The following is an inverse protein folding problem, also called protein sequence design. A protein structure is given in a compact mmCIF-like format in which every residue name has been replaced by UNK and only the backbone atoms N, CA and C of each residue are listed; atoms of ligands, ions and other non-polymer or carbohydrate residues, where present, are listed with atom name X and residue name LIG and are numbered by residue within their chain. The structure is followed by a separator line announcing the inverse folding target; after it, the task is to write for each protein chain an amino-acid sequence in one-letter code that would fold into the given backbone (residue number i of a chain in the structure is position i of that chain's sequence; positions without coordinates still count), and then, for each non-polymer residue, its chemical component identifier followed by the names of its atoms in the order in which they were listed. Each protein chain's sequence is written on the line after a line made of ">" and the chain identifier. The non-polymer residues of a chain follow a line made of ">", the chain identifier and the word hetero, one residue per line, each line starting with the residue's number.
data_IF_985749297539
#
_entry.id   IF_985749297539
#
_cell.length_a   1.000
_cell.length_b   1.000
_cell.length_c   1.000
_cell.angle_alpha   90.00
_cell.angle_beta   90.00
_cell.angle_gamma   90.00
#
_symmetry.space_group_name_H-M   'P 1'
#
loop_
_entity.id
_entity.type
_entity.pdbx_description
1 polymer ?
#
# COMPACT_ATOMS: atom_id res chain seq x y z
N UNK A 1 26.33 -12.27 -4.64
CA UNK A 1 24.98 -12.49 -4.23
C UNK A 1 24.15 -12.50 -5.81
N UNK A 2 23.68 -13.54 -5.99
CA UNK A 2 22.89 -14.13 -7.18
C UNK A 2 21.60 -13.79 -6.44
N UNK A 3 20.86 -12.64 -7.05
CA UNK A 3 19.28 -12.55 -6.34
C UNK A 3 18.13 -13.57 -7.52
N UNK A 4 17.71 -13.97 -6.89
CA UNK A 4 16.79 -15.21 -7.06
C UNK A 4 15.95 -14.49 -8.49
N UNK A 5 15.35 -15.47 -9.50
CA UNK A 5 14.67 -14.66 -10.74
C UNK A 5 13.48 -14.28 -9.94
N UNK A 6 12.73 -14.37 -9.12
CA UNK A 6 11.55 -14.59 -8.62
C UNK A 6 11.89 -12.98 -8.23
N UNK A 7 12.84 -13.11 -7.08
CA UNK A 7 12.49 -11.59 -6.20
C UNK A 7 12.71 -10.53 -7.35
N UNK A 8 13.58 -10.62 -8.22
CA UNK A 8 13.75 -9.99 -9.88
C UNK A 8 12.31 -9.37 -10.18
N UNK A 9 11.98 -10.30 -10.90
CA UNK A 9 10.47 -9.85 -11.47
C UNK A 9 9.52 -9.27 -10.37
N UNK A 10 9.87 -9.87 -9.02
CA UNK A 10 9.05 -8.89 -7.87
C UNK A 10 9.35 -7.33 -7.86
N UNK A 11 10.65 -7.24 -7.80
CA UNK A 11 11.58 -5.90 -7.64
C UNK A 11 11.05 -4.89 -8.98
N UNK A 12 10.89 -5.71 -10.28
CA UNK A 12 10.73 -4.95 -11.67
C UNK A 12 9.55 -4.90 -11.67
N UNK A 13 7.85 -5.98 -10.87
CA UNK A 13 6.28 -5.75 -10.20
C UNK A 13 6.54 -4.06 -9.89
N UNK A 14 7.23 -3.84 -8.89
CA UNK A 14 7.25 -2.98 -8.04
C UNK A 14 7.25 -1.83 -8.41
N UNK A 15 8.81 -1.49 -9.20
CA UNK A 15 9.37 -0.18 -9.81
C UNK A 15 8.04 -0.05 -10.95
N UNK A 16 7.76 -1.06 -11.96
CA UNK A 16 6.28 -0.86 -12.24
C UNK A 16 5.59 0.26 -12.08
N UNK A 17 4.74 -0.74 -10.80
CA UNK A 17 3.94 -0.27 -9.95
C UNK A 17 4.06 1.15 -9.70
N UNK A 18 5.02 1.78 -9.07
CA UNK A 18 5.60 2.77 -8.86
C UNK A 18 5.33 4.11 -9.60
N UNK A 19 5.81 3.75 -11.22
CA UNK A 19 6.21 4.28 -11.65
C UNK A 19 4.67 4.67 -12.64
N UNK A 20 3.43 3.58 -12.50
CA UNK A 20 1.96 3.73 -13.07
C UNK A 20 1.35 4.34 -11.60
N UNK A 21 1.60 3.97 -10.51
CA UNK A 21 1.21 5.06 -9.53
C UNK A 21 1.15 6.43 -9.61
N UNK A 22 2.50 6.84 -9.51
CA UNK A 22 2.53 8.64 -9.90
C UNK A 22 2.38 8.79 -11.37
N UNK A 23 2.28 8.18 -12.19
CA UNK A 23 1.80 8.99 -13.57
C UNK A 23 -0.14 9.03 -13.61
N UNK A 24 -0.47 8.10 -12.79
CA UNK A 24 -2.10 7.99 -12.40
C UNK A 24 -2.38 8.72 -11.55
N UNK A 25 -1.54 9.26 -10.31
CA UNK A 25 -1.75 10.41 -9.68
C UNK A 25 -1.26 11.97 -10.41
N UNK A 26 -0.87 12.06 -10.87
CA UNK A 26 -0.36 13.14 -11.87
C UNK A 26 -1.12 13.73 -12.89
N UNK A 27 -2.19 12.58 -13.45
CA UNK A 27 -2.62 12.81 -14.60
C UNK A 27 -3.38 13.16 -13.97
N UNK A 28 -3.87 14.32 -14.81
CA UNK A 28 -5.33 15.53 -14.37
C UNK A 28 -6.19 15.39 -15.65
N UNK A 29 -6.09 14.26 -16.65
CA UNK A 29 -7.11 14.08 -17.76
C UNK A 29 -8.71 12.98 -17.56
N UNK A 30 -9.18 13.66 -17.60
CA UNK A 30 -10.82 12.53 -17.15
C UNK A 30 -11.11 12.50 -15.45
N UNK A 31 -11.65 11.42 -15.20
CA UNK A 31 -12.11 11.43 -13.64
C UNK A 31 -10.52 11.17 -13.02
N UNK A 32 -10.51 12.16 -12.17
CA UNK A 32 -9.09 12.41 -11.66
C UNK A 32 -9.83 11.84 -10.13
N UNK A 33 -10.63 11.22 -9.54
CA UNK A 33 -10.96 10.87 -8.19
C UNK A 33 -10.80 8.98 -8.51
N UNK A 34 -10.98 8.89 -9.67
CA UNK A 34 -10.83 7.42 -10.17
C UNK A 34 -9.24 7.01 -10.26
N UNK A 35 -8.50 8.18 -11.37
CA UNK A 35 -7.17 7.76 -11.51
C UNK A 35 -6.36 8.10 -10.25
N UNK A 36 -6.74 8.64 -9.35
CA UNK A 36 -6.07 9.19 -7.95
C UNK A 36 -6.21 7.45 -6.82
N UNK A 37 -7.50 6.93 -6.77
CA UNK A 37 -7.79 5.53 -6.29
C UNK A 37 -7.14 4.77 -7.19
N UNK A 38 -7.36 4.39 -8.30
CA UNK A 38 -6.64 3.45 -8.97
C UNK A 38 -5.18 3.82 -8.76
N UNK A 39 -4.11 4.61 -9.16
CA UNK A 39 -2.92 5.01 -8.87
C UNK A 39 -2.53 4.63 -6.90
N UNK A 40 -3.41 4.78 -6.10
CA UNK A 40 -3.30 4.65 -4.71
C UNK A 40 -2.98 3.05 -4.81
N UNK A 41 -3.81 2.17 -5.06
CA UNK A 41 -4.10 0.80 -5.29
C UNK A 41 -2.90 0.17 -5.86
N UNK A 42 -2.55 0.48 -7.13
CA UNK A 42 -1.07 0.54 -7.83
C UNK A 42 -0.10 0.66 -6.78
N UNK A 43 -0.21 1.64 -6.31
CA UNK A 43 1.48 2.16 -5.21
C UNK A 43 1.08 0.89 -3.98
N UNK A 44 -0.28 0.52 -3.41
CA UNK A 44 -0.14 -0.02 -2.55
C UNK A 44 0.32 -1.69 -2.99
N UNK A 45 -0.08 -1.92 -4.15
CA UNK A 45 0.52 -3.33 -4.48
C UNK A 45 2.08 -3.35 -4.75
N UNK A 46 2.60 -2.45 -5.41
CA UNK A 46 3.69 -1.93 -5.52
C UNK A 46 4.99 -1.89 -3.87
N UNK A 47 4.15 -1.34 -2.89
CA UNK A 47 4.69 -1.13 -1.53
C UNK A 47 4.76 -2.92 -0.75
N UNK A 48 3.63 -3.64 -1.00
CA UNK A 48 3.81 -5.11 -0.90
C UNK A 48 4.63 -5.58 -1.58
N UNK A 49 4.45 -5.64 -2.84
CA UNK A 49 5.87 -6.07 -3.76
C UNK A 49 7.22 -5.82 -3.29
N UNK A 50 7.49 -4.56 -3.05
CA UNK A 50 8.87 -4.43 -1.97
C UNK A 50 8.88 -4.72 -1.00
N UNK A 51 8.37 -5.07 0.11
CA UNK A 51 8.09 -5.81 1.46
C UNK A 51 8.47 -7.01 1.26
N UNK A 52 7.62 -7.74 0.33
CA UNK A 52 8.35 -8.97 0.32
C UNK A 52 9.84 -9.52 -0.93
N UNK A 53 9.84 -8.53 -1.89
CA UNK A 53 10.83 -8.89 -3.07
C UNK A 53 12.59 -8.01 -2.07
N UNK A 54 12.25 -8.02 -0.91
CA UNK A 54 13.90 -7.10 -0.20
C UNK A 54 14.29 -8.65 0.40
N UNK A 55 15.81 -8.88 -0.15
CA UNK A 55 15.78 -10.10 0.37
C UNK A 55 16.68 -10.33 1.79
N UNK A 56 16.14 -10.60 2.66
CA UNK A 56 15.76 -10.54 3.80
C UNK A 56 17.14 -11.05 4.42
N UNK A 57 18.21 -10.85 4.07
CA UNK A 57 20.25 -11.00 4.28
C UNK A 57 20.02 -11.11 5.88
N UNK A 58 19.54 -10.20 6.77
CA UNK A 58 19.92 -10.15 8.48
C UNK A 58 18.70 -10.08 9.33
N UNK A 59 18.44 -10.17 10.05
CA UNK A 59 17.49 -10.09 11.01
C UNK A 59 16.83 -9.16 11.28
N UNK A 60 18.00 -8.24 11.51
CA UNK A 60 17.69 -7.24 11.91
C UNK A 60 16.83 -6.04 10.74
N UNK A 61 17.07 -6.35 9.41
CA UNK A 61 16.26 -6.20 8.30
C UNK A 61 14.90 -6.85 8.42
N UNK A 62 14.68 -8.12 9.06
CA UNK A 62 13.49 -8.92 8.87
C UNK A 62 12.73 -7.88 9.74
N UNK A 63 13.11 -7.70 11.28
CA UNK A 63 12.41 -6.77 12.18
C UNK A 63 11.74 -5.76 11.87
N UNK A 64 13.26 -4.64 10.86
CA UNK A 64 12.57 -3.04 10.06
C UNK A 64 11.63 -3.30 9.32
N UNK A 65 11.19 -4.89 8.56
CA UNK A 65 10.79 -4.70 7.40
C UNK A 65 9.02 -4.98 8.22
N UNK A 66 9.16 -6.13 9.21
CA UNK A 66 8.01 -6.67 9.99
C UNK A 66 7.52 -5.07 10.69
N UNK A 67 8.15 -4.32 11.22
CA UNK A 67 7.68 -3.21 12.11
C UNK A 67 7.28 -2.28 11.30
N UNK A 68 7.23 -1.89 10.05
CA UNK A 68 6.63 -1.17 8.47
C UNK A 68 5.63 -1.76 8.43
N UNK A 69 4.50 -1.06 8.60
CA UNK A 69 3.22 -1.88 8.12
C UNK A 69 3.20 -1.52 6.80
N UNK A 70 4.37 -2.07 5.81
CA UNK A 70 4.03 -2.24 3.99
C UNK A 70 2.85 -3.06 3.84
N UNK A 71 2.53 -4.02 4.41
CA UNK A 71 1.43 -5.25 4.18
C UNK A 71 0.29 -4.32 4.67
N UNK A 72 -0.47 -3.53 3.52
CA UNK A 72 -1.73 -2.76 4.25
C UNK A 72 -3.12 -3.77 3.71
N UNK A 73 -3.62 -5.44 3.36
CA UNK A 73 -4.17 -5.67 2.55
C UNK A 73 -5.83 -4.82 3.10
N UNK A 74 -6.21 -4.80 4.24
CA UNK A 74 -7.91 -3.90 4.55
C UNK A 74 -7.95 -2.96 3.96
N UNK A 75 -7.30 -1.89 3.61
CA UNK A 75 -7.56 -0.71 2.35
C UNK A 75 -7.80 -1.33 0.48
N UNK A 76 -7.46 -2.30 0.18
CA UNK A 76 -7.39 -3.45 -1.19
C UNK A 76 -8.99 -2.77 -1.41
N UNK A 77 -9.68 -3.89 -0.46
CA UNK A 77 -11.59 -3.89 -0.67
C UNK A 77 -12.01 -2.71 -1.03
N UNK A 78 -12.13 -1.64 -0.20
CA UNK A 78 -12.73 -0.27 -0.14
C UNK A 78 -12.13 0.46 -1.31
N UNK A 79 -10.54 0.41 -1.64
CA UNK A 79 -10.14 0.90 -2.68
C UNK A 79 -11.06 0.32 -3.63
N UNK A 80 -11.06 -0.90 -4.50
CA UNK A 80 -11.52 -1.32 -5.38
C UNK A 80 -12.96 -0.84 -5.18
N UNK A 81 -13.47 -1.12 -4.72
CA UNK A 81 -15.04 -0.73 -3.89
C UNK A 81 -15.35 1.10 -4.59
N UNK A 82 -14.64 1.84 -4.35
CA UNK A 82 -14.85 3.27 -4.75
C UNK A 82 -14.09 3.40 -6.10
N UNK A 83 -13.55 2.82 -6.89
CA UNK A 83 -12.60 2.54 -7.48
C UNK A 83 -14.00 2.30 -8.96
N UNK A 84 -14.69 0.84 -8.22
CA UNK A 84 -15.57 0.75 -9.37
C UNK A 84 -16.88 1.99 -9.49
N UNK A 85 -17.26 2.39 -8.09
CA UNK A 85 -17.99 3.33 -8.04
C UNK A 85 -17.90 4.96 -8.90
N UNK A 86 -16.70 4.91 -8.86
CA UNK A 86 -16.29 6.15 -9.61
C UNK A 86 -16.13 6.09 -10.82
N UNK A 87 -15.67 5.17 -11.87
CA UNK A 87 -15.76 4.87 -12.94
C UNK A 87 -17.03 4.27 -13.74
N UNK A 88 -18.37 3.85 -12.65
CA UNK A 88 -19.81 3.68 -13.45
C UNK A 88 -20.24 5.35 -12.70
N UNK A 89 -19.77 5.96 -11.78
CA UNK A 89 -20.81 7.60 -11.78
C UNK A 89 -19.42 8.63 -11.68
N UNK A 90 -19.78 8.96 -12.43
CA UNK A 90 -18.70 10.26 -12.36
C UNK A 90 -19.13 11.73 -11.82
N UNK A 91 -20.07 11.53 -11.02
CA UNK A 91 -20.95 12.19 -9.79
C UNK A 91 -20.50 12.36 -8.82
N UNK A 92 -19.67 10.60 -8.47
CA UNK A 92 -19.18 10.06 -7.39
C UNK A 92 -18.46 10.87 -6.47
N UNK A 93 -18.52 11.29 -5.56
CA UNK A 93 -17.17 12.04 -4.51
C UNK A 93 -17.36 11.31 -3.14
N UNK A 94 -16.14 11.25 -2.38
CA UNK A 94 -15.66 10.32 -1.58
C UNK A 94 -16.27 11.42 0.06
N UNK A 95 -17.68 10.68 0.51
CA UNK A 95 -18.16 11.40 1.48
C UNK A 95 -17.53 10.88 2.78
N UNK A 96 -18.21 11.74 3.85
CA UNK A 96 -17.59 11.22 5.33
C UNK A 96 -18.28 9.83 5.68
N UNK A 97 -19.12 9.24 4.90
CA UNK A 97 -19.20 7.78 5.17
C UNK A 97 -18.67 6.59 4.40
N UNK A 98 -18.19 6.89 3.14
CA UNK A 98 -16.48 5.98 2.29
C UNK A 98 -15.69 6.44 3.40
N UNK A 99 -15.45 7.12 3.90
CA UNK A 99 -14.15 7.39 4.85
C UNK A 99 -14.22 6.31 5.88
N UNK A 100 -15.61 5.93 6.75
CA UNK A 100 -15.42 5.02 7.46
C UNK A 100 -15.29 3.57 7.11
N UNK A 101 -14.84 3.70 5.55
CA UNK A 101 -14.81 2.45 4.86
C UNK A 101 -13.30 1.92 5.17
N UNK A 102 -12.32 2.98 5.54
CA UNK A 102 -10.69 2.84 5.97
C UNK A 102 -10.53 2.41 6.97
N UNK A 103 -11.71 2.84 8.13
CA UNK A 103 -11.50 2.36 9.48
C UNK A 103 -10.57 1.18 9.72
N UNK A 104 -10.70 -0.15 9.06
CA UNK A 104 -9.90 -1.38 8.54
C UNK A 104 -8.50 -1.11 8.68
N UNK A 105 -8.19 -0.39 8.15
CA UNK A 105 -6.51 0.52 7.87
C UNK A 105 -6.19 0.24 9.29
N UNK A 106 -6.86 0.56 10.11
CA UNK A 106 -6.34 1.22 11.72
C UNK A 106 -6.01 -0.49 12.11
N UNK A 107 -6.63 -1.29 12.19
CA UNK A 107 -6.69 -2.77 12.16
C UNK A 107 -5.31 -3.08 11.98
N UNK A 108 -5.00 -2.87 10.68
CA UNK A 108 -4.01 -3.67 9.83
C UNK A 108 -2.33 -2.50 10.66
N UNK A 109 -2.16 -1.65 11.17
CA UNK A 109 -1.59 -0.99 12.16
C UNK A 109 -1.51 -1.76 13.25
N UNK A 110 -2.55 -1.84 13.71
CA UNK A 110 -2.18 -2.58 15.28
C UNK A 110 -1.40 -2.65 15.75
N UNK A 111 -0.89 -3.96 14.85
CA UNK A 111 0.26 -5.09 15.53
C UNK A 111 1.58 -4.81 15.33
N UNK A 112 1.97 -3.57 14.43
CA UNK A 112 3.33 -2.55 13.89
C UNK A 112 2.71 -1.44 15.28
N UNK A 113 1.56 -1.10 15.22
CA UNK A 113 1.92 0.13 16.66
C UNK A 113 2.47 -0.68 18.26
N UNK A 114 1.62 -1.52 18.15
CA UNK A 114 1.96 -2.68 19.56
C UNK A 114 3.53 -2.47 19.08
N UNK A 115 4.27 -3.00 18.66
CA UNK A 115 5.46 -3.10 18.57
C UNK A 115 6.67 -2.26 18.54
N UNK A 116 5.78 -0.90 17.94
CA UNK A 116 6.82 0.79 18.60
C UNK A 116 6.87 1.06 19.98
N UNK A 117 5.27 0.47 20.70
CA UNK A 117 5.00 0.96 22.08
C UNK A 117 5.88 0.28 23.02
N UNK A 118 5.80 -1.34 22.45
CA UNK A 118 6.96 -2.62 23.28
C UNK A 118 8.30 -1.77 23.16
N UNK A 119 8.90 -1.66 21.77
CA UNK A 119 10.05 -0.60 21.46
C UNK A 119 10.50 0.49 22.62
N UNK A 120 9.72 1.69 22.73
CA UNK A 120 9.52 2.75 23.11
C UNK A 120 9.96 2.73 24.71
N UNK A 121 8.45 1.57 25.42
CA UNK A 121 8.43 1.35 26.39
C UNK A 121 9.88 0.55 27.27
N UNK A 122 10.55 -0.01 26.63
CA UNK A 122 11.85 -0.77 26.27
C UNK A 122 13.15 0.10 26.68
N UNK A 123 13.25 0.44 25.59
CA UNK A 123 13.95 1.85 25.87
C UNK A 123 14.09 3.17 26.99
N UNK A 124 12.79 2.81 27.84
CA UNK A 124 12.67 4.23 28.78
C UNK A 124 13.34 3.37 30.43
#
# INVERSE_FOLDING_TARGET
>A
MTIAPLDLILLLGCLQGFILASLLWFNRKGNRLSNRLLGALIGLLALMSLAVGIPVTNRWMSHAVELLPLIMVMPLGPLILFYTKSVLDPAFRIGRTERLQFYPVVLDWGANLMGWIFIGGALL
#
